data_IF_384992325891
#
_entry.id   IF_384992325891
#
_cell.length_a   1.000
_cell.length_b   1.000
_cell.length_c   1.000
_cell.angle_alpha   90.00
_cell.angle_beta   90.00
_cell.angle_gamma   90.00
#
_symmetry.space_group_name_H-M   'P 1'
#
loop_
_entity.id
_entity.type
_entity.pdbx_description
1 polymer ?
#
# COMPACT_ATOMS: atom_id res chain seq x y z
N UNK A 1 14.89 -27.86 21.55
CA UNK A 1 14.00 -27.40 22.09
C UNK A 1 13.18 -26.64 22.51
N UNK A 2 12.65 -25.02 21.77
CA UNK A 2 11.53 -24.84 22.13
C UNK A 2 10.96 -24.00 20.72
N UNK A 3 9.62 -24.47 20.53
CA UNK A 3 8.87 -24.19 19.52
C UNK A 3 8.52 -22.72 20.03
N UNK A 4 9.05 -21.74 19.48
CA UNK A 4 8.13 -20.34 19.23
C UNK A 4 7.06 -20.79 18.03
N UNK A 5 6.37 -20.92 18.19
CA UNK A 5 4.77 -20.73 17.35
C UNK A 5 4.73 -19.12 17.62
N UNK A 6 5.09 -18.53 17.10
CA UNK A 6 5.69 -17.02 16.58
C UNK A 6 4.11 -17.14 16.04
N UNK A 7 2.76 -16.71 16.65
CA UNK A 7 1.62 -16.59 15.69
C UNK A 7 2.24 -14.91 15.23
N UNK A 8 2.40 -14.87 14.82
CA UNK A 8 3.31 -13.68 13.75
C UNK A 8 1.62 -13.04 13.34
N UNK A 9 1.43 -11.72 13.70
CA UNK A 9 0.16 -10.85 13.84
C UNK A 9 0.39 -10.72 12.44
N UNK A 10 -0.81 -10.55 11.23
CA UNK A 10 -0.74 -11.00 9.81
C UNK A 10 -0.87 -9.09 9.66
N UNK A 11 0.37 -8.88 8.43
CA UNK A 11 0.74 -7.66 8.05
C UNK A 11 -0.52 -7.15 7.80
N UNK A 12 -0.76 -5.67 7.15
CA UNK A 12 -1.24 -4.56 6.29
C UNK A 12 -1.56 -5.56 5.18
N UNK A 13 -2.90 -6.11 4.61
CA UNK A 13 -3.14 -6.94 3.51
C UNK A 13 -3.55 -8.46 3.99
N UNK A 14 -3.09 -9.26 5.05
CA UNK A 14 -2.69 -10.48 5.12
C UNK A 14 -3.71 -10.96 6.21
N UNK A 15 -3.69 -12.63 5.81
CA UNK A 15 -4.57 -13.16 6.70
C UNK A 15 -6.37 -13.68 6.33
N UNK A 16 -7.47 -13.90 6.94
CA UNK A 16 -8.30 -14.41 6.70
C UNK A 16 -9.35 -12.93 6.64
N UNK A 17 -10.14 -12.90 5.82
CA UNK A 17 -11.26 -11.55 5.37
C UNK A 17 -12.15 -11.58 6.63
N UNK A 18 -12.69 -10.50 6.97
CA UNK A 18 -12.84 -10.17 8.46
C UNK A 18 -13.57 -8.79 8.08
N UNK A 19 -15.37 -9.84 8.09
CA UNK A 19 -16.60 -8.12 7.69
C UNK A 19 -16.42 -7.40 8.06
N UNK A 20 -16.21 -6.25 8.23
CA UNK A 20 -16.92 -4.74 8.96
C UNK A 20 -17.94 -3.93 8.55
N UNK A 21 -18.63 -3.46 9.51
CA UNK A 21 -19.80 -2.36 9.22
C UNK A 21 -18.92 -0.98 9.06
N UNK A 22 -19.39 -0.32 8.24
CA UNK A 22 -19.33 1.22 8.29
C UNK A 22 -19.98 1.64 7.06
N UNK A 23 -20.21 2.84 7.45
CA UNK A 23 -21.14 4.02 7.00
C UNK A 23 -20.49 4.58 5.80
N UNK A 24 -20.71 4.90 4.65
CA UNK A 24 -20.06 5.53 3.69
C UNK A 24 -21.42 6.73 2.70
N UNK A 25 -21.16 7.59 2.86
CA UNK A 25 -22.22 8.58 1.67
C UNK A 25 -22.96 8.13 0.85
N UNK A 26 -23.89 8.26 0.54
CA UNK A 26 -24.75 7.45 -0.18
C UNK A 26 -24.36 7.75 -2.06
N UNK A 27 -23.40 9.17 -2.34
CA UNK A 27 -22.89 8.99 -3.48
C UNK A 27 -22.02 8.73 -4.00
N UNK A 28 -21.26 8.24 -2.36
CA UNK A 28 -19.70 7.38 -2.64
C UNK A 28 -19.66 5.56 -2.86
N UNK A 29 -21.49 5.20 -2.17
CA UNK A 29 -21.84 3.95 -2.80
C UNK A 29 -21.95 3.63 -3.46
N UNK A 30 -22.85 4.79 -4.46
CA UNK A 30 -23.24 4.88 -5.77
C UNK A 30 -21.49 4.49 -6.54
N UNK A 31 -21.42 5.25 -6.98
CA UNK A 31 -19.49 5.41 -7.41
C UNK A 31 -19.16 4.27 -7.43
N UNK A 32 -18.62 3.69 -6.14
CA UNK A 32 -18.07 2.22 -5.77
C UNK A 32 -19.01 1.36 -6.44
N UNK A 33 -20.35 0.98 -6.37
CA UNK A 33 -20.67 0.35 -7.05
C UNK A 33 -20.84 0.20 -8.65
N UNK A 34 -20.90 1.20 -8.99
CA UNK A 34 -20.45 1.58 -10.55
C UNK A 34 -19.35 1.36 -11.17
N UNK A 35 -18.41 1.21 -10.26
CA UNK A 35 -16.77 1.08 -9.99
C UNK A 35 -16.31 -0.25 -10.23
N UNK A 36 -17.25 -1.16 -9.27
CA UNK A 36 -16.90 -2.56 -9.02
C UNK A 36 -16.67 -3.65 -10.11
N UNK A 37 -17.89 -3.12 -11.14
CA UNK A 37 -18.20 -4.26 -11.73
C UNK A 37 -18.02 -5.87 -11.09
N UNK A 38 -17.76 -6.68 -12.20
CA UNK A 38 -17.10 -7.83 -11.37
C UNK A 38 -16.58 -8.45 -10.29
N UNK A 39 -15.55 -7.06 -10.05
CA UNK A 39 -14.66 -7.52 -8.77
C UNK A 39 -15.53 -7.42 -7.34
N UNK A 40 -16.84 -6.94 -7.76
CA UNK A 40 -16.97 -6.43 -6.24
C UNK A 40 -16.58 -5.42 -5.31
N UNK A 41 -17.42 -4.67 -4.59
CA UNK A 41 -17.07 -3.20 -3.69
C UNK A 41 -16.15 -3.97 -3.05
N UNK A 42 -16.23 -5.14 -1.90
CA UNK A 42 -15.34 -5.17 -0.91
C UNK A 42 -13.84 -5.67 -1.53
N UNK A 43 -13.52 -5.94 -2.28
CA UNK A 43 -12.26 -5.88 -3.16
C UNK A 43 -11.49 -4.31 -3.61
N UNK A 44 -12.60 -3.26 -4.11
CA UNK A 44 -11.94 -2.13 -4.21
C UNK A 44 -11.61 -1.55 -2.96
N UNK A 45 -12.50 -1.62 -2.10
CA UNK A 45 -12.25 -1.27 -0.90
C UNK A 45 -11.21 -1.96 0.21
N UNK A 46 -11.10 -3.16 0.28
CA UNK A 46 -10.04 -3.98 0.42
C UNK A 46 -8.28 -3.10 0.01
N UNK A 47 -8.51 -3.10 -1.39
CA UNK A 47 -6.88 -2.73 -1.91
C UNK A 47 -7.32 -0.94 -1.68
N UNK A 48 -7.82 -0.46 -1.49
CA UNK A 48 -8.03 0.84 -1.36
C UNK A 48 -7.58 1.18 0.05
N UNK A 49 -8.06 0.71 1.42
CA UNK A 49 -7.62 0.45 2.35
C UNK A 49 -6.27 -0.25 2.72
N UNK A 50 -5.95 -1.04 2.20
CA UNK A 50 -4.50 -1.16 2.43
C UNK A 50 -3.20 -0.60 1.47
N UNK A 51 -3.91 0.00 0.20
CA UNK A 51 -2.63 0.93 -0.22
C UNK A 51 -2.52 2.07 0.48
N UNK A 52 -3.89 2.94 1.48
CA UNK A 52 -3.64 3.74 2.78
C UNK A 52 -2.64 3.59 3.38
N UNK A 53 -3.25 2.59 4.35
CA UNK A 53 -2.64 2.14 5.84
C UNK A 53 -1.09 1.93 5.02
N UNK A 54 -0.50 0.96 3.98
CA UNK A 54 0.74 0.41 3.80
C UNK A 54 1.20 2.69 4.14
N UNK A 55 1.02 3.30 2.84
CA UNK A 55 1.15 4.43 3.02
C UNK A 55 1.58 5.29 4.33
N UNK A 56 0.58 5.04 5.32
CA UNK A 56 0.36 5.91 5.83
C UNK A 56 1.67 5.27 7.29
N UNK A 57 1.45 3.86 7.33
CA UNK A 57 3.24 3.58 7.70
C UNK A 57 4.64 4.03 6.99
N UNK A 58 4.42 3.77 5.98
CA UNK A 58 5.76 4.48 5.41
C UNK A 58 5.88 5.62 5.25
N UNK A 59 4.91 7.06 5.32
CA UNK A 59 5.25 8.03 5.93
C UNK A 59 5.45 7.97 7.35
N UNK A 60 4.67 7.52 8.23
CA UNK A 60 5.46 7.08 10.19
C UNK A 60 6.56 7.25 9.84
N UNK A 61 7.44 5.85 9.20
CA UNK A 61 8.79 5.85 8.97
C UNK A 61 9.76 6.61 8.79
N UNK A 62 9.07 7.19 7.61
CA UNK A 62 9.79 8.46 6.90
C UNK A 62 10.01 9.97 7.65
N UNK A 63 9.06 10.38 8.27
CA UNK A 63 9.32 11.15 9.71
C UNK A 63 9.63 10.94 10.92
N UNK A 64 10.11 9.56 11.27
CA UNK A 64 10.49 9.30 12.44
C UNK A 64 12.35 9.12 11.86
N UNK A 65 12.64 8.79 10.55
CA UNK A 65 13.89 8.74 10.16
C UNK A 65 13.95 10.09 10.02
N UNK A 66 13.80 10.98 9.33
CA UNK A 66 13.51 12.63 9.48
C UNK A 66 13.99 13.40 10.69
N UNK A 67 13.35 13.06 11.58
CA UNK A 67 13.43 13.43 13.13
C UNK A 67 14.81 12.76 13.82
N UNK A 68 15.47 11.57 13.06
CA UNK A 68 16.70 11.06 14.12
C UNK A 68 18.19 11.63 13.06
N UNK A 69 18.07 11.99 11.90
CA UNK A 69 18.95 12.23 10.97
C UNK A 69 18.52 13.33 9.76
N UNK A 70 17.66 14.49 10.39
CA UNK A 70 17.20 15.40 9.87
C UNK A 70 16.69 15.23 8.24
N UNK A 71 16.11 16.45 7.32
CA UNK A 71 15.21 16.15 6.44
C UNK A 71 15.78 15.84 5.29
N UNK A 72 15.44 15.14 3.94
CA UNK A 72 16.20 14.75 3.06
C UNK A 72 16.72 15.93 2.18
N UNK A 73 17.40 16.17 1.25
CA UNK A 73 17.93 17.56 0.54
C UNK A 73 17.08 17.06 -0.65
N UNK A 74 17.14 17.94 -1.11
CA UNK A 74 16.40 18.15 -3.40
C UNK A 74 17.42 16.79 -3.63
N UNK A 75 18.82 17.40 -3.67
CA UNK A 75 19.54 16.11 -4.43
C UNK A 75 19.44 14.89 -4.10
N UNK A 76 19.32 14.51 -2.84
CA UNK A 76 19.08 12.90 -2.24
C UNK A 76 17.62 12.18 -2.60
N UNK A 77 16.70 13.33 -2.97
CA UNK A 77 15.15 13.22 -3.38
C UNK A 77 14.99 12.49 -5.04
N UNK A 78 16.39 13.55 -5.30
CA UNK A 78 16.78 13.55 -7.09
C UNK A 78 17.11 12.63 -7.05
N UNK A 79 18.15 11.93 -6.58
CA UNK A 79 18.75 10.57 -6.96
C UNK A 79 17.54 9.32 -6.31
N UNK A 80 17.03 9.47 -5.81
CA UNK A 80 15.62 8.48 -5.39
C UNK A 80 15.05 8.02 -6.66
N UNK A 81 14.38 9.38 -6.98
CA UNK A 81 14.10 9.12 -8.10
C UNK A 81 14.12 8.77 -9.45
N UNK A 82 15.57 8.70 -9.85
CA UNK A 82 16.35 8.74 -10.84
C UNK A 82 16.51 7.04 -10.73
N UNK A 83 16.79 6.29 -9.56
CA UNK A 83 16.74 4.91 -9.23
C UNK A 83 15.68 4.27 -9.38
N UNK A 84 14.70 5.09 -9.00
CA UNK A 84 13.32 4.42 -9.27
C UNK A 84 13.02 4.22 -10.67
N UNK A 85 12.97 5.77 -11.52
CA UNK A 85 12.54 5.35 -12.62
C UNK A 85 13.49 4.32 -13.52
N UNK A 86 14.19 3.92 -13.35
CA UNK A 86 15.25 3.15 -13.74
C UNK A 86 14.60 1.62 -13.72
N UNK A 87 14.18 1.43 -12.38
CA UNK A 87 13.74 0.29 -11.97
C UNK A 87 12.41 -0.25 -12.58
N UNK A 88 11.45 1.29 -13.14
CA UNK A 88 10.46 0.75 -13.20
C UNK A 88 10.06 0.85 -15.40
N UNK A 89 11.51 1.24 -15.65
CA UNK A 89 11.77 1.10 -17.29
C UNK A 89 12.64 -0.20 -17.48
N UNK A 90 13.18 -0.87 -16.37
CA UNK A 90 13.38 -2.58 -16.54
C UNK A 90 12.15 -2.89 -16.28
N UNK A 91 11.41 -2.56 -15.54
CA UNK A 91 9.45 -3.84 -15.16
C UNK A 91 9.47 -3.81 -16.02
N UNK A 92 8.84 -2.28 -16.96
CA UNK A 92 8.20 -2.24 -18.28
C UNK A 92 8.83 -3.18 -19.52
N UNK A 93 10.29 -2.90 -19.69
CA UNK A 93 10.84 -3.94 -20.72
C UNK A 93 10.69 -5.43 -20.79
N UNK A 94 10.85 -6.03 -19.78
CA UNK A 94 10.64 -7.14 -18.76
C UNK A 94 9.27 -7.76 -19.19
N UNK A 95 7.84 -6.93 -19.36
CA UNK A 95 6.36 -6.79 -18.68
C UNK A 95 6.14 -7.01 -20.81
N UNK A 96 6.80 -6.50 -21.59
CA UNK A 96 6.99 -5.90 -22.86
C UNK A 96 7.45 -7.48 -23.69
N UNK A 97 8.61 -7.91 -22.81
CA UNK A 97 8.66 -9.49 -23.64
C UNK A 97 8.63 -10.68 -23.39
N UNK A 98 7.36 -10.67 -22.23
CA UNK A 98 6.94 -11.82 -21.45
C UNK A 98 5.10 -12.00 -22.50
#
# INVERSE_FOLDING_TARGET
MLMVDEQTEPGIGEGPAKAISVSLPEGTVRALRDSAGGRGVSAIVAAAVEEHLRNQATLAYLEEYEREHGAFTPAEKQEAADVWARAEEREGQWREAV
#
